data_IF_758531303912
#
_entry.id   IF_758531303912
#
_cell.length_a   1.000
_cell.length_b   1.000
_cell.length_c   1.000
_cell.angle_alpha   90.00
_cell.angle_beta   90.00
_cell.angle_gamma   90.00
#
_symmetry.space_group_name_H-M   'P 1'
#
loop_
_entity.id
_entity.type
_entity.pdbx_description
1 polymer ?
#
# COMPACT_ATOMS: atom_id res chain seq x y z
N UNK A 1 18.80 3.15 -2.79
CA UNK A 1 18.90 4.30 -3.48
C UNK A 1 17.33 4.49 -4.47
N UNK A 2 16.39 5.41 -3.97
CA UNK A 2 15.43 5.19 -2.92
C UNK A 2 14.60 6.65 -3.16
N UNK A 3 13.54 6.31 -3.95
CA UNK A 3 12.51 7.51 -4.79
C UNK A 3 13.06 8.21 -5.84
N UNK A 4 14.00 9.13 -5.58
CA UNK A 4 14.69 10.40 -6.74
C UNK A 4 15.28 9.39 -8.02
N UNK A 5 15.05 8.18 -7.60
CA UNK A 5 15.47 7.20 -9.32
C UNK A 5 14.58 6.79 -10.26
N UNK A 6 12.96 6.83 -9.84
CA UNK A 6 12.07 6.59 -10.42
C UNK A 6 10.63 7.45 -9.99
N UNK A 7 10.58 8.72 -10.56
CA UNK A 7 9.70 9.59 -10.18
C UNK A 7 8.29 9.23 -10.45
N UNK A 8 8.43 9.13 -11.52
CA UNK A 8 7.49 8.64 -12.28
C UNK A 8 6.41 7.22 -11.50
N UNK A 9 7.32 6.09 -11.34
CA UNK A 9 7.06 5.47 -10.58
C UNK A 9 6.26 5.69 -9.47
N UNK A 10 6.58 6.21 -8.74
CA UNK A 10 6.45 6.95 -7.17
C UNK A 10 5.35 7.51 -7.18
N UNK A 11 4.80 8.22 -8.40
CA UNK A 11 3.57 9.26 -8.73
C UNK A 11 1.97 8.59 -9.25
N UNK A 12 2.83 7.55 -9.68
CA UNK A 12 2.13 6.95 -10.34
C UNK A 12 1.65 5.66 -9.31
N UNK A 13 2.31 5.30 -8.16
CA UNK A 13 1.71 4.53 -6.99
C UNK A 13 0.91 4.98 -5.86
N UNK A 14 1.50 6.48 -5.74
CA UNK A 14 0.76 7.42 -4.96
C UNK A 14 -0.45 7.97 -5.26
N UNK A 15 -0.98 7.84 -6.82
CA UNK A 15 -2.22 8.28 -6.91
C UNK A 15 -2.76 7.13 -7.32
N UNK A 16 -2.52 6.10 -7.64
CA UNK A 16 -3.64 4.65 -7.14
C UNK A 16 -3.87 4.28 -5.79
N UNK A 17 -2.84 4.83 -4.80
CA UNK A 17 -3.07 4.26 -3.38
C UNK A 17 -4.52 5.34 -3.11
N UNK A 18 -3.82 6.80 -3.50
CA UNK A 18 -4.94 7.76 -3.32
C UNK A 18 -6.15 7.67 -3.45
N UNK A 19 -6.34 7.52 -4.85
CA UNK A 19 -7.89 7.17 -5.55
C UNK A 19 -8.21 6.11 -5.41
N UNK A 20 -7.75 4.91 -5.05
CA UNK A 20 -7.92 3.25 -4.98
C UNK A 20 -9.55 3.25 -3.59
N UNK A 21 -10.27 2.57 -3.72
CA UNK A 21 -11.62 2.28 -2.92
C UNK A 21 -11.14 1.49 -1.66
N UNK A 22 -9.92 0.66 -2.20
CA UNK A 22 -9.66 -0.62 -1.05
C UNK A 22 -8.44 0.83 -0.47
N UNK A 23 -8.31 0.55 1.09
CA UNK A 23 -8.08 1.41 2.34
C UNK A 23 -6.40 0.92 2.56
N UNK A 24 -6.36 -0.28 1.70
CA UNK A 24 -4.85 -0.47 1.86
C UNK A 24 -4.62 -1.72 0.53
N UNK A 25 -3.40 -1.76 0.21
CA UNK A 25 -3.44 -2.54 -1.19
C UNK A 25 -2.09 -3.45 -1.09
N UNK A 26 -1.54 -4.63 -1.65
CA UNK A 26 -0.37 -5.18 -1.60
C UNK A 26 0.59 -5.18 -2.84
N UNK A 27 1.58 -5.38 -2.62
CA UNK A 27 3.18 -4.64 -3.48
C UNK A 27 2.42 -5.53 -4.68
N UNK A 28 1.82 -6.65 -5.18
CA UNK A 28 1.69 -7.90 -6.03
C UNK A 28 0.93 -6.59 -6.77
N UNK A 29 -0.44 -6.20 -6.72
CA UNK A 29 -1.28 -5.71 -6.80
C UNK A 29 -0.99 -3.95 -7.26
N UNK A 30 -0.15 -3.47 -6.91
CA UNK A 30 0.39 -2.30 -6.99
C UNK A 30 1.41 -2.08 -8.17
N UNK A 31 1.85 -3.37 -8.18
CA UNK A 31 2.79 -3.36 -9.46
C UNK A 31 1.94 -3.93 -10.51
N UNK A 32 0.93 -4.12 -10.37
CA UNK A 32 0.02 -5.25 -11.41
C UNK A 32 -0.17 -4.03 -11.98
N UNK A 33 -0.71 -2.89 -11.77
CA UNK A 33 -1.27 -1.82 -12.14
C UNK A 33 -0.53 -0.76 -12.72
N UNK A 34 0.89 -0.53 -12.38
CA UNK A 34 1.91 0.16 -13.04
C UNK A 34 1.82 0.34 -14.75
N UNK A 35 2.02 1.23 -15.55
CA UNK A 35 1.75 1.12 -16.68
C UNK A 35 2.66 0.66 -17.21
N UNK A 36 2.74 -0.02 -18.74
CA UNK A 36 3.54 -1.28 -19.33
C UNK A 36 4.63 -0.48 -19.54
N UNK A 37 5.33 1.07 -19.53
CA UNK A 37 6.45 1.27 -19.85
C UNK A 37 7.41 1.36 -18.27
N UNK A 38 6.67 1.87 -17.34
CA UNK A 38 7.24 1.74 -16.39
C UNK A 38 7.40 0.30 -15.72
N UNK A 39 6.81 -0.62 -15.99
CA UNK A 39 6.39 -1.96 -15.42
C UNK A 39 7.74 -3.01 -16.16
N UNK A 40 8.54 -2.51 -17.31
CA UNK A 40 9.63 -2.99 -17.97
C UNK A 40 11.02 -3.35 -17.15
N UNK A 41 11.20 -2.02 -16.79
CA UNK A 41 12.55 -1.69 -16.60
C UNK A 41 12.53 -2.07 -14.82
N UNK A 42 11.44 -1.99 -13.68
CA UNK A 42 11.49 -1.97 -12.42
C UNK A 42 11.01 -3.65 -11.82
N UNK A 43 12.37 -4.18 -10.86
CA UNK A 43 12.02 -4.68 -10.17
C UNK A 43 10.85 -5.00 -8.93
N UNK A 44 10.80 -5.74 -8.20
CA UNK A 44 9.94 -5.83 -7.50
C UNK A 44 10.68 -5.23 -5.87
N UNK A 45 11.95 -5.95 -5.90
CA UNK A 45 12.73 -4.96 -4.73
C UNK A 45 13.08 -3.25 -5.04
N UNK A 46 12.84 -3.09 -6.10
CA UNK A 46 13.01 -1.06 -6.53
C UNK A 46 11.51 -0.63 -6.30
N UNK A 47 10.38 -1.34 -6.94
CA UNK A 47 9.46 -0.38 -6.49
C UNK A 47 9.30 -1.00 -5.01
N UNK A 48 9.53 -2.16 -4.08
CA UNK A 48 9.25 -1.64 -3.36
C UNK A 48 10.44 -0.65 -1.94
N UNK A 49 11.54 -0.62 -2.63
CA UNK A 49 12.24 1.02 -2.26
C UNK A 49 11.59 2.19 -2.56
N UNK A 50 11.16 2.53 -3.66
CA UNK A 50 10.65 3.85 -3.92
C UNK A 50 9.47 4.05 -2.57
N UNK A 51 8.50 2.96 -2.64
CA UNK A 51 7.04 2.82 -1.90
C UNK A 51 7.76 3.46 -0.31
N UNK A 52 8.79 2.44 0.32
CA UNK A 52 9.13 2.49 1.28
C UNK A 52 9.81 3.94 2.10
N UNK A 53 10.42 4.46 0.31
CA UNK A 53 11.06 5.71 0.88
C UNK A 53 10.07 7.03 0.45
N UNK A 54 8.63 6.88 0.25
CA UNK A 54 7.89 7.97 0.07
C UNK A 54 7.01 7.82 1.60
N UNK A 55 7.01 9.41 2.04
CA UNK A 55 6.65 9.65 3.12
C UNK A 55 4.99 9.61 2.93
N UNK A 56 4.38 10.18 2.36
CA UNK A 56 2.97 9.72 1.72
C UNK A 56 2.35 8.45 1.76
N UNK A 57 3.10 7.32 2.16
CA UNK A 57 2.93 5.85 1.69
C UNK A 57 3.57 5.16 3.17
N UNK A 58 1.68 4.61 3.90
CA UNK A 58 2.26 4.37 4.92
C UNK A 58 2.17 2.46 4.54
N UNK A 59 2.80 1.89 5.30
CA UNK A 59 2.81 0.24 5.55
C UNK A 59 2.50 -0.38 6.25
N UNK A 60 1.68 -1.96 6.13
CA UNK A 60 1.02 -2.80 7.09
C UNK A 60 2.16 -4.03 7.12
N UNK A 61 3.36 -3.94 7.72
CA UNK A 61 3.84 -5.26 8.09
C UNK A 61 3.35 -6.63 8.09
N UNK A 62 3.15 -7.62 7.14
CA UNK A 62 2.15 -8.86 7.59
C UNK A 62 3.32 -9.89 8.36
N UNK A 63 3.57 -10.13 8.56
CA UNK A 63 4.14 -11.44 9.31
C UNK A 63 3.76 -12.72 9.17
N UNK A 64 4.26 -13.90 8.84
CA UNK A 64 3.60 -15.37 8.77
C UNK A 64 4.04 -15.93 7.61
N UNK A 65 3.14 -16.89 7.19
CA UNK A 65 2.44 -17.63 6.10
C UNK A 65 1.58 -18.38 4.78
N UNK A 66 1.14 -17.54 3.82
CA UNK A 66 0.05 -18.16 3.92
C UNK A 66 -0.08 -19.85 3.24
N UNK A 67 -1.38 -20.19 3.30
CA UNK A 67 -1.51 -21.63 3.06
C UNK A 67 -0.48 -22.60 2.23
N UNK A 68 0.11 -21.74 0.94
CA UNK A 68 0.83 -22.64 0.04
C UNK A 68 2.28 -22.47 0.77
N UNK A 69 2.35 -21.82 2.20
CA UNK A 69 3.64 -21.51 2.59
C UNK A 69 4.62 -20.52 2.55
N UNK A 70 3.90 -19.44 1.50
CA UNK A 70 4.69 -18.03 0.85
C UNK A 70 4.80 -17.16 2.17
N UNK A 71 5.72 -15.97 2.24
CA UNK A 71 5.47 -15.15 3.06
C UNK A 71 4.09 -14.18 3.24
N UNK A 72 3.83 -13.94 3.63
CA UNK A 72 2.51 -12.68 3.46
C UNK A 72 2.84 -11.65 3.13
N UNK A 73 2.61 -10.70 1.90
CA UNK A 73 2.60 -9.77 1.49
C UNK A 73 2.77 -8.66 1.97
N UNK A 74 3.44 -7.17 2.36
CA UNK A 74 3.16 -6.08 3.05
C UNK A 74 2.04 -5.39 2.39
N UNK A 75 1.21 -4.80 2.91
CA UNK A 75 0.25 -3.64 2.24
C UNK A 75 0.37 -2.22 2.57
N UNK A 76 0.49 -1.64 1.87
CA UNK A 76 0.29 -0.28 1.61
C UNK A 76 -0.51 0.35 1.29
N UNK A 77 -0.83 1.78 2.50
CA UNK A 77 -1.98 2.90 2.22
C UNK A 77 -1.37 4.21 2.21
N UNK A 78 -2.23 4.96 1.64
CA UNK A 78 -1.72 6.57 1.21
C UNK A 78 -2.18 7.51 2.97
N UNK A 79 -1.04 8.04 3.36
CA UNK A 79 -0.92 9.11 4.29
C UNK A 79 -1.21 10.58 3.35
N UNK A 80 -2.53 10.56 3.91
CA UNK A 80 -2.52 12.33 2.82
C UNK A 80 -2.06 13.54 4.15
N UNK A 81 -1.74 13.58 5.71
CA UNK A 81 -0.69 14.23 5.73
C UNK A 81 0.38 14.36 5.45
N UNK A 82 1.10 13.48 4.54
CA UNK A 82 2.62 13.35 4.63
C UNK A 82 2.31 13.85 2.72
N UNK A 83 1.41 14.60 2.26
CA UNK A 83 1.29 14.49 1.05
C UNK A 83 1.70 15.80 0.42
N UNK A 84 3.10 15.76 -0.28
CA UNK A 84 3.01 17.66 -0.61
C UNK A 84 1.97 18.21 -1.95
N UNK A 85 1.75 17.04 -2.70
CA UNK A 85 0.93 17.33 -3.62
C UNK A 85 -0.91 17.53 -2.97
N UNK A 86 -0.65 19.06 -2.86
CA UNK A 86 -1.75 19.60 -2.35
C UNK A 86 -3.60 19.43 -3.03
N UNK A 87 -3.05 19.53 -4.45
CA UNK A 87 -4.26 19.06 -5.53
C UNK A 87 -4.73 18.25 -5.22
N UNK A 88 -4.21 16.61 -5.19
CA UNK A 88 -4.47 15.11 -4.40
C UNK A 88 -4.98 15.23 -3.32
N UNK A 89 -4.23 15.47 -2.49
CA UNK A 89 -4.99 15.89 -0.94
C UNK A 89 -6.11 16.72 -0.98
N UNK A 90 -6.28 17.66 -1.37
CA UNK A 90 -7.61 17.88 -1.59
C UNK A 90 -8.95 17.42 -2.44
N UNK A 91 -8.64 16.85 -3.72
CA UNK A 91 -9.19 15.86 -3.73
C UNK A 91 -9.40 14.55 -3.19
N UNK A 92 -8.86 14.20 -2.44
CA UNK A 92 -8.90 12.97 -2.44
C UNK A 92 -9.71 12.74 -0.66
N UNK A 93 -9.71 14.21 0.19
CA UNK A 93 -9.81 14.48 1.50
C UNK A 93 -11.27 15.02 1.40
N UNK A 94 -11.09 16.42 0.57
CA UNK A 94 -12.68 16.94 0.20
C UNK A 94 -13.48 16.59 -0.66
N UNK A 95 -12.95 15.91 -1.92
CA UNK A 95 -13.73 15.64 -3.02
C UNK A 95 -14.09 14.06 -2.77
N UNK A 96 -13.44 13.31 -2.46
CA UNK A 96 -13.92 11.93 -1.96
C UNK A 96 -14.25 11.56 -1.07
N UNK A 97 -14.03 12.13 -0.10
CA UNK A 97 -14.17 12.17 1.02
C UNK A 97 -13.67 11.08 1.82
N UNK A 98 -12.61 10.36 1.59
CA UNK A 98 -12.07 9.04 1.76
C UNK A 98 -11.89 9.27 3.32
N UNK A 99 -12.60 8.18 4.22
CA UNK A 99 -11.80 8.21 5.36
C UNK A 99 -10.33 7.59 5.26
N UNK A 100 -9.08 8.15 6.19
CA UNK A 100 -8.43 7.47 6.72
C UNK A 100 -7.80 5.90 7.20
N UNK A 101 -6.91 5.42 7.02
CA UNK A 101 -7.16 3.82 7.25
C UNK A 101 -7.41 3.87 9.15
N UNK A 102 -8.05 3.48 9.32
CA UNK A 102 -8.70 3.23 11.21
C UNK A 102 -7.16 2.58 11.53
N UNK A 103 -6.64 3.25 12.90
CA UNK A 103 -5.56 2.61 13.71
C UNK A 103 -5.62 1.01 14.02
N UNK A 104 -6.86 0.97 14.21
CA UNK A 104 -7.12 -0.82 14.32
C UNK A 104 -6.46 -1.88 13.24
N UNK A 105 -6.34 -1.11 11.79
CA UNK A 105 -6.38 -2.02 10.96
C UNK A 105 -4.82 -1.12 10.39
N UNK A 106 -3.77 -0.07 11.08
CA UNK A 106 -2.27 -0.48 10.72
C UNK A 106 -1.75 -1.41 10.75
N UNK A 107 -2.27 -2.56 11.64
CA UNK A 107 -1.54 -3.52 12.01
C UNK A 107 -1.73 -4.94 11.83
N UNK A 108 -0.78 -6.12 11.51
CA UNK A 108 -1.29 -7.13 10.94
C UNK A 108 -2.17 -7.76 12.33
N UNK A 109 -3.47 -8.58 12.42
CA UNK A 109 -3.89 -8.63 13.35
C UNK A 109 -4.53 -10.45 12.62
N UNK A 110 -3.88 -11.33 13.45
CA UNK A 110 -4.16 -12.90 13.42
C UNK A 110 -5.23 -13.39 14.23
N UNK A 111 -6.10 -13.90 13.18
CA UNK A 111 -7.17 -14.34 13.89
C UNK A 111 -7.26 -15.73 13.76
N UNK A 112 -7.61 -16.42 15.50
CA UNK A 112 -7.46 -18.03 15.23
C UNK A 112 -9.26 -17.87 15.78
N UNK A 113 -9.64 -19.09 14.78
CA UNK A 113 -11.22 -19.54 15.51
C UNK A 113 -10.64 -20.42 16.59
N UNK A 114 -11.21 -20.68 17.61
CA UNK A 114 -11.63 -21.52 18.94
C UNK A 114 -12.38 -22.47 18.08
N UNK A 115 -12.48 -24.02 18.05
CA UNK A 115 -13.63 -25.00 18.08
C UNK A 115 -14.29 -24.98 19.63
N UNK A 116 -15.34 -25.19 19.21
CA UNK A 116 -16.37 -25.17 20.71
C UNK A 116 -16.32 -26.42 21.16
N UNK A 117 -16.11 -26.89 22.55
CA UNK A 117 -16.02 -27.39 22.81
C UNK A 117 -17.82 -28.23 23.16
N UNK A 118 -17.50 -29.77 22.47
CA UNK A 118 -18.79 -30.35 22.67
C UNK A 118 -19.11 -30.53 23.75
N UNK A 119 -20.46 -30.60 24.22
CA UNK A 119 -20.84 -30.68 25.57
C UNK A 119 -20.54 -32.40 26.20
#
# INVERSE_FOLDING_TARGET
MSFESHPAVGNHVINQLAFSRLSSTPLSTIMAHLPSEEKRDISKDDLRDVIESTPCIGIIKRQGKDAAGKPLESEYYYVPEEDDDQQRRAAVVDGLRKPSLRACRKQHKQYYWKRPKTP
#
